data_IF_354656713710
#
_entry.id   IF_354656713710
#
_cell.length_a   1.000
_cell.length_b   1.000
_cell.length_c   1.000
_cell.angle_alpha   90.00
_cell.angle_beta   90.00
_cell.angle_gamma   90.00
#
_symmetry.space_group_name_H-M   'P 1'
#
loop_
_entity.id
_entity.type
_entity.pdbx_description
1 polymer ?
#
# COMPACT_ATOMS: atom_id res chain seq x y z
N UNK A 1 15.22 -9.16 -17.86
CA UNK A 1 14.24 -9.78 -16.92
C UNK A 1 14.64 -8.84 -15.32
N UNK A 2 13.52 -8.85 -14.74
CA UNK A 2 13.54 -7.53 -13.66
C UNK A 2 14.39 -8.72 -12.13
N UNK A 3 14.56 -7.86 -11.65
CA UNK A 3 15.25 -8.69 -10.52
C UNK A 3 14.36 -8.95 -9.29
N UNK A 4 14.27 -9.94 -8.56
CA UNK A 4 13.11 -10.10 -7.73
C UNK A 4 12.43 -9.12 -6.77
N UNK A 5 13.16 -8.66 -6.21
CA UNK A 5 12.07 -7.26 -5.36
C UNK A 5 12.18 -6.12 -6.01
N UNK A 6 12.65 -5.92 -7.35
CA UNK A 6 12.00 -5.01 -9.10
C UNK A 6 10.27 -5.86 -8.91
N UNK A 7 10.59 -7.44 -9.20
CA UNK A 7 9.12 -7.78 -9.31
C UNK A 7 8.37 -7.61 -8.64
N UNK A 8 8.44 -7.05 -7.46
CA UNK A 8 7.79 -7.29 -6.38
C UNK A 8 6.94 -5.49 -5.84
N UNK A 9 8.37 -4.74 -6.59
CA UNK A 9 7.84 -3.45 -6.56
C UNK A 9 6.79 -3.42 -7.75
N UNK A 10 6.88 -3.39 -9.08
CA UNK A 10 6.05 -4.12 -9.89
C UNK A 10 4.80 -4.22 -9.59
N UNK A 11 4.69 -5.31 -8.63
CA UNK A 11 3.37 -5.35 -8.16
C UNK A 11 2.81 -4.71 -6.78
N UNK A 12 4.15 -3.87 -6.18
CA UNK A 12 3.12 -3.06 -4.83
C UNK A 12 2.61 -1.91 -5.76
N UNK A 13 3.29 -1.60 -7.20
CA UNK A 13 2.40 -0.09 -7.92
C UNK A 13 1.31 -0.91 -7.97
N UNK A 14 1.02 -1.95 -8.54
CA UNK A 14 0.18 -2.57 -9.34
C UNK A 14 -1.29 -2.26 -8.29
N UNK A 15 -1.01 -2.61 -7.01
CA UNK A 15 -2.01 -2.50 -6.32
C UNK A 15 -2.35 -1.28 -5.51
N UNK A 16 -0.96 -0.36 -5.15
CA UNK A 16 -1.35 1.17 -4.94
C UNK A 16 -2.43 2.33 -6.27
N UNK A 17 -2.13 1.47 -7.20
CA UNK A 17 -3.22 1.84 -8.94
C UNK A 17 -4.55 1.01 -8.50
N UNK A 18 -4.71 0.22 -8.03
CA UNK A 18 -5.70 -0.32 -7.50
C UNK A 18 -6.41 0.41 -6.24
N UNK A 19 -5.95 0.59 -5.44
CA UNK A 19 -6.14 1.56 -4.44
C UNK A 19 -6.62 2.70 -4.94
N UNK A 20 -5.94 3.56 -6.31
CA UNK A 20 -6.66 4.66 -6.68
C UNK A 20 -7.95 4.46 -7.51
N UNK A 21 -7.55 3.18 -7.96
CA UNK A 21 -9.06 2.91 -8.91
C UNK A 21 -10.66 2.96 -8.14
N UNK A 22 -10.38 2.50 -7.19
CA UNK A 22 -11.58 2.00 -5.94
C UNK A 22 -11.42 3.23 -5.39
N UNK A 23 -10.92 4.43 -4.92
CA UNK A 23 -11.44 5.22 -4.54
C UNK A 23 -12.09 6.64 -5.89
N UNK A 24 -12.00 6.38 -7.06
CA UNK A 24 -12.43 7.10 -8.35
C UNK A 24 -13.42 6.43 -8.09
N UNK A 25 -13.74 5.12 -7.87
CA UNK A 25 -15.14 4.37 -8.12
C UNK A 25 -15.62 4.68 -7.21
N UNK A 26 -15.79 4.79 -5.66
CA UNK A 26 -17.20 4.80 -4.53
C UNK A 26 -16.80 6.26 -3.65
N UNK A 27 -15.49 7.03 -4.11
CA UNK A 27 -15.33 8.59 -3.59
C UNK A 27 -14.40 8.64 -3.01
N UNK A 28 -13.69 9.42 -2.48
CA UNK A 28 -12.69 10.80 -2.11
C UNK A 28 -12.78 11.15 -0.58
N UNK A 29 -13.67 10.51 -0.07
CA UNK A 29 -14.05 11.12 1.26
C UNK A 29 -13.94 9.82 2.27
N UNK A 30 -13.74 10.03 3.74
CA UNK A 30 -13.59 9.43 4.82
C UNK A 30 -15.55 8.53 5.23
N UNK A 31 -16.22 9.76 4.74
CA UNK A 31 -18.02 8.75 5.10
C UNK A 31 -18.49 8.37 3.98
N UNK A 32 -17.70 8.50 2.96
CA UNK A 32 -17.86 7.33 1.81
C UNK A 32 -17.64 6.34 2.16
N UNK A 33 -16.07 6.34 2.70
CA UNK A 33 -15.61 4.83 3.01
C UNK A 33 -15.72 3.96 4.16
N UNK A 34 -16.30 5.10 5.14
CA UNK A 34 -16.30 4.53 6.36
C UNK A 34 -17.95 3.44 6.27
N UNK A 35 -19.10 4.54 4.99
CA UNK A 35 -19.88 4.13 5.11
C UNK A 35 -20.41 2.51 4.57
N UNK A 36 -19.33 2.23 3.59
CA UNK A 36 -19.51 1.34 2.20
C UNK A 36 -18.91 0.01 2.77
N UNK A 37 -19.10 -1.53 3.15
CA UNK A 37 -18.06 -2.18 3.85
C UNK A 37 -17.37 -2.70 2.06
N UNK A 38 -18.04 -3.03 0.99
CA UNK A 38 -17.27 -3.68 0.20
C UNK A 38 -16.39 -2.42 -0.49
N UNK A 39 -16.11 -0.94 -0.14
CA UNK A 39 -15.01 -0.07 -0.47
C UNK A 39 -13.94 -0.58 0.78
N UNK A 40 -14.00 -0.78 2.04
CA UNK A 40 -13.49 -1.12 2.81
C UNK A 40 -12.80 -2.56 2.56
N UNK A 41 -13.48 -3.27 2.21
CA UNK A 41 -12.65 -4.56 2.06
C UNK A 41 -11.80 -4.51 0.76
N UNK A 42 -12.25 -3.52 -0.15
CA UNK A 42 -11.37 -3.75 -0.97
C UNK A 42 -9.87 -3.08 -1.05
N UNK A 43 -9.99 -1.70 -0.31
CA UNK A 43 -8.93 -0.91 -0.07
C UNK A 43 -8.39 -1.81 1.11
N UNK A 44 -8.48 -2.78 2.54
CA UNK A 44 -7.65 -3.69 3.55
C UNK A 44 -7.27 -4.80 2.07
N UNK A 45 -7.95 -5.37 1.73
CA UNK A 45 -7.23 -6.23 0.56
C UNK A 45 -5.73 -5.91 -0.12
N UNK A 46 -6.04 -5.11 -0.55
CA UNK A 46 -4.91 -4.02 -1.08
C UNK A 46 -3.48 -3.89 -0.54
N UNK A 47 -3.80 -2.98 0.43
CA UNK A 47 -3.04 -2.60 1.68
C UNK A 47 -2.06 -3.92 2.73
N UNK A 48 -3.12 -5.09 2.74
CA UNK A 48 -2.59 -6.79 3.26
C UNK A 48 -1.62 -6.68 2.07
N UNK A 49 -1.63 -7.34 0.78
CA UNK A 49 -1.00 -7.16 -0.05
C UNK A 49 0.34 -6.21 -0.19
N UNK A 50 -0.02 -5.49 -0.36
CA UNK A 50 1.15 -4.57 -0.72
C UNK A 50 2.49 -4.98 0.78
N UNK A 51 1.36 -5.15 2.24
CA UNK A 51 2.29 -5.28 3.13
C UNK A 51 2.84 -6.61 3.04
N UNK A 52 2.32 -7.96 2.56
CA UNK A 52 3.27 -9.27 2.22
C UNK A 52 3.91 -9.02 1.36
N UNK A 53 3.98 -8.26 0.10
CA UNK A 53 5.06 -7.71 -0.93
C UNK A 53 6.14 -7.18 -0.15
N UNK A 54 6.37 -6.51 0.68
CA UNK A 54 6.97 -5.28 1.37
C UNK A 54 7.44 -6.30 2.49
N UNK A 55 7.36 -7.38 3.18
CA UNK A 55 7.78 -8.31 4.39
C UNK A 55 8.59 -9.18 3.14
N UNK A 56 8.98 -9.77 1.79
CA UNK A 56 9.20 -10.68 0.90
C UNK A 56 10.46 -9.86 0.20
N UNK A 57 10.40 -8.50 0.60
CA UNK A 57 11.58 -7.62 -0.24
C UNK A 57 12.91 -8.51 0.50
N UNK A 58 14.48 -8.59 -0.10
CA UNK A 58 15.48 -8.29 0.68
C UNK A 58 15.44 -7.60 1.43
N UNK A 59 16.42 -7.72 2.84
CA UNK A 59 17.12 -6.82 3.57
C UNK A 59 18.22 -5.96 2.79
N UNK A 60 18.76 -6.36 1.80
CA UNK A 60 19.55 -5.05 1.13
C UNK A 60 18.89 -4.42 0.51
N UNK A 61 17.74 -4.87 -0.25
CA UNK A 61 16.81 -3.90 -0.96
C UNK A 61 16.26 -3.06 0.06
N UNK A 62 15.63 -3.25 0.89
CA UNK A 62 15.32 -2.50 2.66
C UNK A 62 16.30 -1.83 3.24
N UNK A 63 17.51 -2.10 3.02
CA UNK A 63 18.53 -1.03 3.57
C UNK A 63 18.74 0.14 2.69
N UNK A 64 19.20 -0.31 1.09
CA UNK A 64 19.10 0.57 0.08
C UNK A 64 17.91 1.58 0.04
N UNK A 65 16.78 1.32 0.03
CA UNK A 65 15.56 2.26 0.22
C UNK A 65 15.23 2.23 1.38
N UNK A 66 15.94 2.59 2.25
CA UNK A 66 15.11 2.63 3.60
C UNK A 66 15.12 4.29 4.54
N UNK A 67 15.75 5.39 3.38
CA UNK A 67 15.82 6.41 3.41
C UNK A 67 14.52 7.34 3.09
N UNK A 68 14.13 6.51 1.73
CA UNK A 68 12.56 6.96 1.21
C UNK A 68 11.58 6.16 1.27
N UNK A 69 11.34 5.13 1.96
CA UNK A 69 10.67 4.35 2.53
C UNK A 69 10.81 3.89 4.04
N UNK A 70 9.36 3.80 4.58
CA UNK A 70 9.47 2.91 5.72
C UNK A 70 9.05 1.78 6.12
N UNK A 71 9.46 0.86 5.40
CA UNK A 71 9.30 -0.73 5.03
C UNK A 71 8.77 -0.95 6.59
N UNK A 72 9.20 -0.70 7.53
CA UNK A 72 8.50 -1.26 8.98
C UNK A 72 7.73 -0.52 9.59
N UNK A 73 7.12 0.64 8.86
CA UNK A 73 6.24 0.87 8.95
C UNK A 73 4.55 0.53 8.23
N UNK A 74 5.05 0.20 7.22
CA UNK A 74 3.94 -0.34 6.04
C UNK A 74 3.68 -2.00 6.54
N UNK A 75 5.07 -3.09 7.02
CA UNK A 75 4.71 -3.74 7.82
C UNK A 75 3.67 -3.93 9.14
N UNK A 76 3.91 -2.74 10.18
CA UNK A 76 3.36 -2.99 11.04
C UNK A 76 1.57 -2.09 10.56
N UNK A 77 1.65 -2.00 9.77
CA UNK A 77 -0.33 -1.48 8.57
C UNK A 77 -0.73 -2.82 8.75
N UNK A 78 0.32 -3.23 8.16
CA UNK A 78 -0.33 -5.09 7.89
C UNK A 78 -1.12 -5.85 8.83
N UNK A 79 -0.59 -5.37 9.58
CA UNK A 79 -0.67 -6.14 10.85
C UNK A 79 -2.38 -5.11 11.46
N UNK A 80 -2.49 -4.12 11.64
CA UNK A 80 -3.45 -3.56 11.84
C UNK A 80 -4.61 -4.07 11.34
N UNK A 81 -4.58 -3.54 10.01
CA UNK A 81 -5.43 -4.06 8.86
C UNK A 81 -6.21 -5.40 9.08
N UNK A 82 -4.76 -6.35 9.46
CA UNK A 82 -5.70 -8.04 9.60
C UNK A 82 -6.27 -7.88 10.63
N UNK A 83 -6.27 -7.62 11.62
CA UNK A 83 -7.02 -7.84 13.11
C UNK A 83 -7.40 -6.65 14.00
N UNK A 84 -8.00 -5.79 13.03
CA UNK A 84 -9.02 -4.98 13.48
C UNK A 84 -9.68 -3.62 12.71
N UNK A 85 -11.05 -4.43 12.80
CA UNK A 85 -12.11 -4.38 11.57
C UNK A 85 -12.86 -2.87 12.67
N UNK A 86 -12.16 -2.23 13.39
CA UNK A 86 -12.78 -1.30 14.29
C UNK A 86 -13.03 0.21 13.90
N UNK A 87 -14.00 1.01 14.77
CA UNK A 87 -13.70 2.29 13.82
C UNK A 87 -12.71 3.41 13.99
N UNK A 88 -11.67 3.00 14.78
CA UNK A 88 -10.51 3.87 15.16
C UNK A 88 -9.24 3.07 14.15
N UNK A 89 -9.64 1.96 13.53
CA UNK A 89 -8.94 1.50 12.26
C UNK A 89 -9.37 1.39 10.89
N UNK A 90 -10.43 2.11 10.71
CA UNK A 90 -10.80 2.46 9.38
C UNK A 90 -10.42 3.84 9.16
N UNK A 91 -10.42 5.10 10.18
CA UNK A 91 -9.40 6.00 10.29
C UNK A 91 -8.13 5.90 9.81
N UNK A 92 -7.14 4.98 10.24
CA UNK A 92 -5.79 4.44 10.31
C UNK A 92 -6.20 3.93 8.66
N UNK A 93 -6.69 3.03 8.12
CA UNK A 93 -6.70 2.92 6.94
C UNK A 93 -6.86 3.73 6.01
N UNK A 94 -7.90 4.13 6.47
CA UNK A 94 -7.91 5.56 5.44
C UNK A 94 -6.97 6.53 5.24
N UNK A 95 -6.47 6.97 6.61
CA UNK A 95 -5.10 7.90 6.35
C UNK A 95 -4.20 7.24 5.50
N UNK A 96 -3.42 6.00 5.57
CA UNK A 96 -2.39 5.15 4.42
C UNK A 96 -3.21 5.30 3.10
N UNK A 97 -4.48 5.09 3.04
CA UNK A 97 -5.00 5.14 1.39
C UNK A 97 -5.15 6.18 0.77
N UNK A 98 -5.35 7.60 1.44
CA UNK A 98 -5.29 8.94 1.53
C UNK A 98 -3.69 9.45 0.94
N UNK A 99 -3.16 9.11 2.24
CA UNK A 99 -1.32 9.59 2.02
C UNK A 99 -0.44 8.73 1.95
N UNK A 100 -0.42 7.73 2.52
CA UNK A 100 1.11 6.87 2.69
C UNK A 100 1.14 5.93 0.89
N UNK A 101 -0.30 6.08 0.81
CA UNK A 101 -0.30 4.43 -0.93
C UNK A 101 0.55 5.75 -2.21
N UNK A 102 -0.04 6.84 -1.95
CA UNK A 102 0.26 7.64 -2.91
C UNK A 102 1.94 7.76 -3.49
N UNK A 103 2.28 7.91 -2.06
CA UNK A 103 3.45 8.17 -1.84
C UNK A 103 4.55 6.91 -2.25
N UNK A 104 4.25 5.96 -2.10
CA UNK A 104 4.67 4.55 -2.17
C UNK A 104 4.39 4.43 -3.55
N UNK A 105 3.09 4.73 -4.45
CA UNK A 105 3.33 4.75 -5.55
C UNK A 105 3.99 4.80 -6.57
N UNK A 106 4.57 6.52 -5.95
CA UNK A 106 5.38 7.30 -6.53
C UNK A 106 6.62 7.09 -6.80
N UNK A 107 6.95 6.37 -5.31
CA UNK A 107 8.71 5.62 -5.10
C UNK A 107 8.71 4.81 -5.93
N UNK A 108 7.84 3.48 -6.24
CA UNK A 108 7.52 2.54 -7.22
C UNK A 108 7.70 2.89 -8.35
N UNK A 109 6.98 3.88 -9.19
CA UNK A 109 7.30 4.11 -10.55
C UNK A 109 8.82 4.67 -11.36
N UNK A 110 9.55 5.49 -9.46
CA UNK A 110 10.78 5.99 -9.71
C UNK A 110 11.52 4.91 -10.16
N UNK A 111 11.62 3.94 -9.17
CA UNK A 111 12.55 2.77 -8.49
C UNK A 111 12.45 1.62 -10.31
N UNK A 112 11.10 1.72 -10.69
CA UNK A 112 10.64 0.84 -12.16
C UNK A 112 11.67 1.96 -13.53
N UNK A 113 11.64 3.32 -13.13
CA UNK A 113 12.16 3.89 -14.55
C UNK A 113 13.23 4.03 -14.37
N UNK A 114 14.31 3.65 -13.21
CA UNK A 114 15.64 4.61 -13.34
C UNK A 114 16.26 2.47 -13.56
N UNK A 115 15.41 1.63 -13.60
CA UNK A 115 15.90 0.03 -13.76
C UNK A 115 15.21 -0.64 -15.45
N UNK A 116 15.06 0.15 -15.71
CA UNK A 116 14.29 0.21 -17.47
C UNK A 116 15.25 0.12 -18.69
#
# INVERSE_FOLDING_TARGET
MLSPDLQRIEHIRDYCLQVGKTILRYGDSFDIFKADMDFQQSVAFSVLQIGELCNGLSEEYRKLTGEDVEWNAIRGLRNIVAHAYGSIKLDILWDTVATDIPTLKEFCETQLSENE
#
